data_IF_335276558730
#
_entry.id   IF_335276558730
#
_cell.length_a   1.000
_cell.length_b   1.000
_cell.length_c   1.000
_cell.angle_alpha   90.00
_cell.angle_beta   90.00
_cell.angle_gamma   90.00
#
_symmetry.space_group_name_H-M   'P 1'
#
loop_
_entity.id
_entity.type
_entity.pdbx_description
1 polymer ?
#
# COMPACT_ATOMS: atom_id res chain seq x y z
N UNK A 1 4.30 9.63 -0.30
CA UNK A 1 3.17 8.69 -0.34
C UNK A 1 2.15 9.41 0.43
N UNK A 2 0.48 9.23 -0.01
CA UNK A 2 -0.44 9.72 0.67
C UNK A 2 -1.37 8.77 1.81
N UNK A 3 -1.05 9.57 3.21
CA UNK A 3 -1.96 8.56 4.27
C UNK A 3 -3.55 8.93 4.34
N UNK A 4 -4.05 9.61 3.47
CA UNK A 4 -5.21 10.11 3.60
C UNK A 4 -5.95 8.90 2.65
N UNK A 5 -4.93 7.73 1.62
CA UNK A 5 -5.76 6.62 1.02
C UNK A 5 -5.28 5.51 1.75
N UNK A 6 -4.15 5.33 2.27
CA UNK A 6 -3.93 4.08 2.89
C UNK A 6 -3.39 4.49 4.71
N UNK A 7 -3.03 3.12 5.17
CA UNK A 7 -2.15 3.23 6.31
C UNK A 7 -0.92 3.48 5.77
N UNK A 8 0.16 4.28 7.02
CA UNK A 8 1.54 3.96 6.89
C UNK A 8 2.24 2.32 7.42
N UNK A 9 2.89 1.73 6.70
CA UNK A 9 3.56 0.21 7.23
C UNK A 9 2.72 0.31 8.21
N UNK A 10 2.66 -1.65 8.50
CA UNK A 10 2.50 -1.86 10.15
C UNK A 10 3.79 -0.79 11.43
N UNK A 11 3.25 -1.37 12.57
CA UNK A 11 4.01 -0.60 13.18
C UNK A 11 4.86 -1.66 13.60
N UNK A 12 4.78 -3.35 13.73
CA UNK A 12 5.83 -4.51 13.69
C UNK A 12 6.31 -4.44 12.27
N UNK A 13 6.25 -4.00 11.44
CA UNK A 13 7.28 -3.94 10.24
C UNK A 13 8.87 -3.42 10.59
N UNK A 14 9.81 -4.37 10.36
CA UNK A 14 10.85 -4.18 10.36
C UNK A 14 12.03 -3.65 9.27
N UNK A 15 11.18 -3.35 8.06
CA UNK A 15 11.82 -3.37 7.10
C UNK A 15 13.15 -2.12 6.94
N UNK A 16 13.08 -1.10 8.12
CA UNK A 16 13.86 -0.65 8.55
C UNK A 16 14.73 -0.40 9.66
N UNK A 17 15.91 -0.57 9.49
CA UNK A 17 16.76 -0.67 10.61
C UNK A 17 16.91 -2.04 11.64
N UNK A 18 15.78 -3.01 11.28
CA UNK A 18 15.49 -3.92 12.01
C UNK A 18 14.58 -3.37 13.36
N UNK A 19 14.21 -2.52 13.11
CA UNK A 19 13.32 -1.90 14.47
C UNK A 19 11.82 -1.34 14.23
N UNK A 20 11.00 -2.44 14.86
CA UNK A 20 9.76 -1.69 14.74
C UNK A 20 9.22 -0.43 14.97
N UNK A 21 8.36 -0.10 14.24
CA UNK A 21 7.83 1.22 14.38
C UNK A 21 9.06 2.38 13.39
N UNK A 22 9.83 1.85 13.01
CA UNK A 22 10.92 2.74 11.85
C UNK A 22 10.12 2.76 10.77
N UNK A 23 9.73 1.96 10.37
CA UNK A 23 9.15 1.89 8.67
C UNK A 23 7.78 2.82 8.74
N UNK A 24 7.02 2.74 9.64
CA UNK A 24 5.79 3.44 9.73
C UNK A 24 5.78 4.48 9.94
N UNK A 25 7.10 5.50 10.85
CA UNK A 25 7.36 6.56 11.22
C UNK A 25 8.10 7.54 9.95
N UNK A 26 8.61 6.50 9.09
CA UNK A 26 9.17 7.02 7.81
C UNK A 26 7.99 7.21 7.03
N UNK A 27 7.12 6.28 6.89
CA UNK A 27 6.10 6.44 6.08
C UNK A 27 5.16 7.44 6.52
N UNK A 28 4.91 8.34 7.75
CA UNK A 28 4.48 9.15 8.43
C UNK A 28 5.16 10.89 8.23
N UNK A 29 6.57 11.01 8.28
CA UNK A 29 7.61 11.47 8.14
C UNK A 29 7.77 12.07 6.65
N UNK A 30 7.61 11.12 5.73
CA UNK A 30 6.94 11.16 4.43
C UNK A 30 6.12 12.40 3.80
N UNK A 31 4.86 11.74 4.49
CA UNK A 31 3.54 12.34 4.43
C UNK A 31 3.56 13.39 5.00
N UNK A 32 4.08 13.87 6.35
CA UNK A 32 3.84 14.97 6.96
C UNK A 32 4.51 16.01 5.94
N UNK A 33 5.95 16.01 5.72
CA UNK A 33 6.38 16.78 4.54
C UNK A 33 6.11 17.06 3.44
N UNK A 34 5.03 15.95 2.95
CA UNK A 34 4.42 16.34 1.28
C UNK A 34 3.20 17.07 1.99
N UNK A 35 2.62 17.54 3.15
CA UNK A 35 1.41 17.76 3.58
C UNK A 35 0.07 16.30 3.36
N UNK A 36 0.71 15.81 3.66
CA UNK A 36 -0.28 14.24 2.71
C UNK A 36 -0.83 13.36 4.17
N UNK A 37 -0.41 13.96 5.35
CA UNK A 37 -0.17 12.88 6.50
C UNK A 37 -1.70 12.45 6.66
N UNK A 38 -2.87 12.88 6.74
CA UNK A 38 -4.09 13.16 7.27
C UNK A 38 -4.56 13.13 8.52
N UNK A 39 -5.36 12.05 9.27
CA UNK A 39 -5.80 12.20 10.64
C UNK A 39 -4.34 11.42 11.39
N UNK A 40 -3.08 10.77 11.12
CA UNK A 40 -1.82 10.34 11.71
C UNK A 40 -0.98 11.66 12.26
N UNK A 41 -0.96 11.23 13.58
CA UNK A 41 0.10 12.12 14.05
C UNK A 41 2.00 12.15 13.74
N UNK A 42 2.36 12.93 13.92
CA UNK A 42 3.79 12.37 13.42
C UNK A 42 4.40 12.67 14.59
N UNK A 43 5.81 12.10 14.87
CA UNK A 43 6.95 12.66 15.66
C UNK A 43 6.67 13.12 17.12
N UNK A 44 6.99 13.88 17.99
CA UNK A 44 6.26 14.51 19.71
C UNK A 44 4.93 14.04 20.02
N UNK A 45 4.05 14.64 18.84
CA UNK A 45 2.46 14.16 19.08
C UNK A 45 2.03 12.98 18.71
N UNK A 46 3.11 11.73 18.55
CA UNK A 46 2.70 10.43 18.36
C UNK A 46 3.23 9.50 19.31
N UNK A 47 2.75 9.06 20.18
CA UNK A 47 3.33 8.51 21.37
C UNK A 47 4.06 7.10 21.10
N UNK A 48 4.03 6.23 19.68
CA UNK A 48 4.46 5.44 19.22
C UNK A 48 6.01 6.25 18.17
N UNK A 49 5.65 6.97 17.77
CA UNK A 49 7.28 7.78 16.85
C UNK A 49 7.58 8.27 18.13
N UNK A 50 7.18 9.20 19.56
CA UNK A 50 8.17 9.63 20.23
C UNK A 50 8.98 8.30 21.35
N UNK A 51 8.39 7.35 21.18
CA UNK A 51 8.90 6.03 21.81
C UNK A 51 10.29 5.56 21.03
N UNK A 52 10.11 5.94 19.78
CA UNK A 52 11.18 5.14 18.60
C UNK A 52 12.30 6.68 18.70
N UNK A 53 11.89 7.22 18.83
CA UNK A 53 12.58 8.85 18.68
C UNK A 53 13.78 8.73 19.59
N UNK A 54 13.11 8.46 21.00
CA UNK A 54 13.83 8.18 22.32
C UNK A 54 14.49 7.09 22.43
N UNK A 55 14.34 5.92 21.74
CA UNK A 55 15.18 4.33 21.78
C UNK A 55 16.32 5.17 21.16
N UNK A 56 15.80 5.75 19.45
CA UNK A 56 17.07 6.27 18.71
C UNK A 56 18.32 7.42 19.16
N UNK A 57 17.85 8.10 20.07
CA UNK A 57 18.22 9.21 20.14
C UNK A 57 18.40 10.50 19.21
N UNK A 58 17.12 10.51 18.35
CA UNK A 58 17.26 11.46 16.97
C UNK A 58 15.62 12.39 17.59
N UNK A 59 15.81 13.26 17.00
CA UNK A 59 15.07 14.23 17.20
C UNK A 59 14.28 13.79 15.95
N UNK A 60 12.66 14.33 16.25
CA UNK A 60 11.51 14.26 15.30
C UNK A 60 12.10 15.08 13.55
N UNK A 61 13.05 16.13 13.96
CA UNK A 61 13.47 17.39 13.00
C UNK A 61 14.34 16.40 11.70
N UNK A 62 14.78 16.37 12.69
CA UNK A 62 16.71 15.70 12.27
C UNK A 62 15.90 14.44 11.16
N UNK A 63 14.81 13.26 11.80
CA UNK A 63 14.64 12.22 11.02
C UNK A 63 13.53 12.89 10.05
N UNK A 64 12.83 13.73 10.19
CA UNK A 64 12.40 14.17 8.88
C UNK A 64 13.11 14.79 7.36
N UNK A 65 14.24 15.24 8.05
CA UNK A 65 15.39 16.11 7.17
C UNK A 65 15.87 14.64 6.84
N UNK A 66 15.84 13.57 6.91
CA UNK A 66 16.75 12.06 6.16
C UNK A 66 15.84 11.47 5.83
N UNK A 67 14.71 11.55 6.19
CA UNK A 67 13.60 10.40 5.13
C UNK A 67 13.77 11.46 3.55
N UNK A 68 13.76 13.00 3.99
CA UNK A 68 13.71 13.37 2.27
C UNK A 68 15.04 13.12 1.69
N UNK A 69 15.93 12.99 2.14
CA UNK A 69 17.25 12.78 1.75
C UNK A 69 17.53 11.15 1.07
N UNK A 70 16.91 10.29 1.88
CA UNK A 70 17.23 8.97 1.83
C UNK A 70 16.03 7.85 1.30
N UNK A 71 16.44 7.38 0.76
CA UNK A 71 15.06 5.97 0.35
C UNK A 71 15.69 5.11 2.03
N UNK A 72 14.40 3.97 1.63
CA UNK A 72 14.66 2.98 2.66
C UNK A 72 15.52 2.13 2.84
N UNK A 73 16.25 1.91 1.78
CA UNK A 73 17.66 0.82 1.55
C UNK A 73 18.83 2.28 2.53
N UNK A 74 19.28 3.69 2.40
CA UNK A 74 19.88 4.31 2.76
C UNK A 74 19.45 4.87 4.15
N UNK A 75 18.09 5.02 4.43
CA UNK A 75 17.72 5.28 5.88
C UNK A 75 17.84 4.10 6.84
N UNK A 76 17.98 2.78 6.41
CA UNK A 76 18.29 2.20 7.32
C UNK A 76 19.77 1.73 7.78
N UNK A 77 20.88 2.26 6.95
CA UNK A 77 22.30 2.61 7.12
C UNK A 77 22.34 3.78 7.94
N UNK A 78 21.90 4.68 7.63
CA UNK A 78 21.61 6.02 8.52
C UNK A 78 21.07 6.27 9.97
N UNK A 79 19.72 5.32 10.13
CA UNK A 79 19.64 5.09 10.89
C UNK A 79 20.21 4.23 12.57
N UNK A 80 20.58 3.33 11.97
CA UNK A 80 21.63 2.50 12.46
C UNK A 80 22.85 3.62 12.94
N UNK A 81 23.28 3.90 12.52
CA UNK A 81 25.25 4.36 12.20
C UNK A 81 24.14 5.91 13.59
N UNK A 82 23.26 6.45 13.20
CA UNK A 82 23.04 7.54 13.93
C UNK A 82 22.78 7.14 14.92
N UNK A 83 21.87 6.40 15.50
CA UNK A 83 21.55 6.02 16.92
C UNK A 83 22.52 5.05 17.44
N UNK A 84 23.74 4.32 16.44
CA UNK A 84 24.72 3.79 17.78
C UNK A 84 24.19 2.26 18.38
N UNK A 85 22.53 1.94 18.17
CA UNK A 85 22.21 0.94 18.84
C UNK A 85 23.07 -0.49 18.72
N UNK A 86 23.10 -1.09 19.49
CA UNK A 86 23.27 -2.68 18.96
C UNK A 86 22.01 -3.42 18.76
N UNK A 87 22.58 -5.01 18.21
CA UNK A 87 21.18 -5.52 17.82
C UNK A 87 20.51 -6.36 19.10
N UNK A 88 21.51 -6.25 20.12
CA UNK A 88 20.85 -6.64 21.73
C UNK A 88 19.76 -5.45 22.21
N UNK A 89 19.78 -4.25 21.76
CA UNK A 89 19.45 -3.24 22.14
C UNK A 89 18.02 -3.07 21.38
N UNK A 90 18.14 -3.17 20.07
CA UNK A 90 17.45 -3.73 19.40
C UNK A 90 16.06 -4.90 19.26
N UNK A 91 16.97 -5.84 19.55
CA UNK A 91 15.89 -7.20 19.90
C UNK A 91 14.94 -6.74 21.15
N UNK A 92 15.61 -6.44 22.37
CA UNK A 92 15.03 -5.78 23.20
C UNK A 92 13.94 -5.03 23.25
N UNK A 93 14.33 -3.88 22.38
CA UNK A 93 13.05 -2.67 21.84
C UNK A 93 11.65 -3.49 21.25
N UNK A 94 12.53 -4.10 20.36
CA UNK A 94 11.04 -4.82 19.23
C UNK A 94 10.58 -5.60 20.46
N UNK A 95 10.69 -6.88 21.02
CA UNK A 95 10.17 -7.61 22.14
C UNK A 95 9.10 -6.62 22.86
N UNK A 96 9.38 -6.65 23.54
CA UNK A 96 9.16 -5.10 24.41
C UNK A 96 7.69 -4.01 23.85
N UNK A 97 7.96 -4.10 22.48
CA UNK A 97 6.76 -3.85 21.99
C UNK A 97 5.59 -4.53 21.16
N UNK A 98 6.50 -5.23 21.08
CA UNK A 98 5.57 -6.72 20.25
C UNK A 98 4.81 -7.23 21.29
N UNK A 99 4.80 -7.20 22.36
CA UNK A 99 4.63 -7.84 23.56
C UNK A 99 3.61 -7.01 24.49
N UNK A 100 3.81 -5.54 23.99
CA UNK A 100 3.31 -4.63 24.56
C UNK A 100 1.85 -4.84 24.65
N UNK A 101 0.86 -4.88 26.09
CA UNK A 101 -0.46 -4.56 25.78
C UNK A 101 -0.64 -3.38 26.56
N UNK A 102 -2.06 -3.04 26.23
CA UNK A 102 -3.16 -1.83 26.54
C UNK A 102 -2.95 -2.01 28.38
N UNK A 103 -2.45 -0.56 28.94
CA UNK A 103 -2.53 -0.82 30.39
C UNK A 103 -3.37 -0.12 31.06
N UNK A 104 -4.26 1.29 30.76
CA UNK A 104 -4.88 1.85 30.80
C UNK A 104 -6.63 1.66 30.26
N UNK A 105 -7.42 2.17 30.83
CA UNK A 105 -8.80 1.85 30.37
C UNK A 105 -9.38 2.23 29.30
N UNK A 106 -8.42 3.64 28.90
CA UNK A 106 -9.13 3.92 27.46
C UNK A 106 -8.00 3.20 26.25
N UNK A 107 -7.14 2.59 27.24
CA UNK A 107 -6.12 2.24 25.54
C UNK A 107 -6.88 0.56 25.46
N UNK A 108 -7.77 -0.03 26.63
CA UNK A 108 -8.24 -1.02 26.92
C UNK A 108 -9.76 -0.90 26.24
N UNK A 109 -10.74 0.14 26.20
CA UNK A 109 -11.83 0.12 25.46
C UNK A 109 -11.44 0.32 24.15
N UNK A 110 -10.47 1.35 23.59
CA UNK A 110 -10.00 1.26 22.22
C UNK A 110 -10.14 -0.01 21.12
N UNK A 111 -9.19 -0.84 22.10
CA UNK A 111 -8.71 -2.56 21.49
C UNK A 111 -10.21 -3.08 21.68
N UNK A 112 -11.17 -2.86 22.75
CA UNK A 112 -12.61 -3.63 22.19
C UNK A 112 -13.56 -3.03 21.27
N UNK A 113 -13.46 -1.76 21.28
CA UNK A 113 -14.20 -0.77 20.05
C UNK A 113 -13.87 -1.62 18.84
N UNK A 114 -12.13 -1.76 18.47
CA UNK A 114 -11.78 -1.93 17.19
C UNK A 114 -12.17 -3.34 17.01
N UNK A 115 -12.22 -4.49 17.82
CA UNK A 115 -12.30 -5.87 17.95
C UNK A 115 -14.00 -5.58 17.53
N UNK A 116 -14.43 -5.08 18.18
CA UNK A 116 -16.09 -5.31 17.68
C UNK A 116 -16.21 -4.91 16.67
N UNK A 117 -15.85 -3.66 15.67
CA UNK A 117 -16.16 -2.91 14.75
C UNK A 117 -15.28 -3.61 13.50
N UNK A 118 -14.11 -4.35 13.45
CA UNK A 118 -13.59 -4.87 12.74
C UNK A 118 -13.36 -6.52 12.63
N UNK A 119 -13.30 -7.11 13.81
CA UNK A 119 -13.11 -8.56 13.88
C UNK A 119 -13.55 -8.80 14.92
N UNK A 120 -15.35 -9.12 14.95
CA UNK A 120 -16.04 -9.86 16.46
C UNK A 120 -15.63 -10.75 16.60
N UNK A 121 -14.90 -11.53 17.53
CA UNK A 121 -14.99 -12.77 18.01
C UNK A 121 -13.55 -13.47 18.10
N UNK A 122 -12.62 -12.24 17.18
CA UNK A 122 -11.07 -12.72 17.71
C UNK A 122 -10.60 -12.68 18.48
N UNK A 123 -9.91 -13.58 19.46
CA UNK A 123 -9.26 -13.64 21.10
C UNK A 123 -7.92 -13.56 20.88
N UNK A 124 -6.71 -13.54 19.64
CA UNK A 124 -5.30 -13.38 19.40
C UNK A 124 -5.18 -12.04 19.29
N UNK A 125 -5.55 -10.78 19.32
CA UNK A 125 -5.51 -9.88 19.09
C UNK A 125 -5.24 -9.03 20.22
N UNK A 126 -4.28 -8.93 21.18
CA UNK A 126 -3.81 -8.68 22.38
C UNK A 126 -3.01 -7.46 22.93
N UNK A 127 -2.48 -7.37 21.87
CA UNK A 127 -0.96 -5.94 22.20
C UNK A 127 -1.48 -4.82 21.54
N UNK A 128 -0.94 -3.73 21.60
CA UNK A 128 -1.39 -2.49 21.26
C UNK A 128 -0.77 -2.42 19.53
N UNK A 129 0.26 -2.96 19.07
CA UNK A 129 0.52 -2.97 18.06
C UNK A 129 -0.54 -3.91 16.94
N UNK A 130 -0.88 -4.81 17.70
CA UNK A 130 -2.04 -5.80 16.88
C UNK A 130 -3.98 -4.61 16.96
N UNK A 131 -3.55 -4.16 18.06
CA UNK A 131 -5.07 -3.08 17.88
C UNK A 131 -4.57 -2.16 16.76
N UNK A 132 -3.30 -1.16 16.47
CA UNK A 132 -3.31 -0.65 15.58
C UNK A 132 -3.42 -1.35 14.25
N UNK A 133 -2.76 -2.01 14.14
CA UNK A 133 -2.43 -3.13 12.96
C UNK A 133 -4.14 -3.33 12.40
N UNK A 134 -5.10 -3.73 13.18
CA UNK A 134 -6.65 -4.12 13.32
C UNK A 134 -7.49 -2.81 12.71
N UNK A 135 -7.09 -1.49 13.36
CA UNK A 135 -7.62 0.01 12.73
C UNK A 135 -6.81 0.18 11.59
N UNK A 136 -5.49 -0.11 11.40
CA UNK A 136 -5.42 0.36 9.86
C UNK A 136 -5.88 -0.58 8.62
N UNK A 137 -6.11 -1.67 9.20
CA UNK A 137 -6.62 -3.02 8.36
C UNK A 137 -8.17 -2.53 7.92
N UNK A 138 -9.05 -2.61 9.21
CA UNK A 138 -10.57 -1.89 9.49
C UNK A 138 -10.79 -1.03 8.31
N UNK A 139 -9.85 0.08 8.23
CA UNK A 139 -10.39 1.51 7.85
C UNK A 139 -9.72 1.40 6.28
N UNK A 140 -8.79 0.99 5.81
CA UNK A 140 -8.20 0.94 4.48
C UNK A 140 -8.76 -0.27 3.87
N UNK A 141 -8.38 -1.15 3.97
CA UNK A 141 -8.84 -2.92 3.08
C UNK A 141 -9.58 -2.42 1.94
N UNK A 142 -10.67 -1.71 2.59
CA UNK A 142 -12.13 -1.67 1.40
C UNK A 142 -12.32 -0.63 0.60
N UNK A 143 -12.82 -0.96 -0.68
CA UNK A 143 -12.39 0.04 -1.69
C UNK A 143 -14.00 0.03 -2.09
N UNK A 144 -14.36 1.08 -2.14
CA UNK A 144 -16.14 1.19 -3.23
C UNK A 144 -15.71 1.74 -4.62
N UNK A 145 -15.57 0.32 -5.55
CA UNK A 145 -15.28 1.67 -6.91
C UNK A 145 -17.04 1.46 -8.02
N UNK A 146 -17.79 1.18 -6.81
CA UNK A 146 -19.46 2.14 -7.47
C UNK A 146 -19.30 3.55 -7.33
N UNK A 147 -18.35 4.42 -6.59
CA UNK A 147 -18.22 5.81 -6.44
C UNK A 147 -16.78 6.25 -6.83
N UNK A 148 -16.52 5.58 -7.39
CA UNK A 148 -15.10 6.19 -7.81
C UNK A 148 -13.91 4.90 -8.83
N UNK A 149 -12.79 5.66 -9.62
CA UNK A 149 -12.36 4.36 -10.15
C UNK A 149 -11.48 4.42 -9.75
N UNK A 150 -10.97 3.03 -10.07
CA UNK A 150 -9.61 2.38 -9.63
C UNK A 150 -8.47 3.12 -10.08
N UNK A 151 -7.31 3.56 -9.27
CA UNK A 151 -6.23 3.56 -10.32
C UNK A 151 -5.87 3.67 -11.31
N UNK A 152 -5.38 4.67 -11.91
CA UNK A 152 -4.69 5.04 -13.30
C UNK A 152 -4.12 3.76 -13.66
N UNK A 153 -4.44 2.46 -14.90
CA UNK A 153 -3.17 1.84 -15.38
C UNK A 153 -2.03 2.20 -14.98
N UNK A 154 -1.44 3.49 -15.41
CA UNK A 154 -0.10 3.74 -15.25
C UNK A 154 0.78 3.73 -13.81
N UNK A 155 -0.42 3.75 -12.83
CA UNK A 155 0.08 4.22 -11.53
C UNK A 155 1.32 2.95 -11.02
N UNK A 156 2.31 3.16 -10.61
CA UNK A 156 3.24 2.33 -9.83
C UNK A 156 3.69 2.76 -8.38
N UNK A 157 2.59 2.88 -7.56
CA UNK A 157 2.53 2.98 -6.26
C UNK A 157 2.69 1.63 -5.37
N UNK A 158 2.13 0.38 -6.15
CA UNK A 158 2.61 -0.78 -5.59
C UNK A 158 3.77 -1.68 -6.48
N UNK A 159 4.76 -2.12 -5.95
CA UNK A 159 5.63 -2.69 -6.54
C UNK A 159 7.03 -2.12 -7.58
N UNK A 160 6.37 -0.93 -8.15
CA UNK A 160 6.99 -0.42 -9.25
C UNK A 160 6.34 -0.78 -10.82
N UNK A 161 5.42 -1.19 -10.47
CA UNK A 161 4.73 -2.19 -11.64
C UNK A 161 3.52 -1.21 -11.99
N UNK A 162 3.28 -1.17 -13.30
CA UNK A 162 1.74 -0.63 -13.87
C UNK A 162 0.84 -2.02 -13.71
N UNK A 163 -0.58 -1.51 -13.47
CA UNK A 163 -1.69 -2.54 -13.48
C UNK A 163 -2.31 -2.56 -12.17
N UNK A 164 -0.68 -3.10 -11.10
CA UNK A 164 -1.20 -3.88 -10.00
C UNK A 164 -1.49 -3.24 -8.99
N UNK A 165 -1.33 -1.67 -8.94
CA UNK A 165 -2.72 -0.71 -8.04
C UNK A 165 -4.04 -0.52 -8.46
N UNK A 166 -3.93 -0.80 -9.55
CA UNK A 166 -5.37 -0.97 -10.47
C UNK A 166 -5.89 -2.09 -9.73
N UNK A 167 -5.03 -3.30 -9.98
CA UNK A 167 -6.08 -4.57 -9.57
C UNK A 167 -6.41 -5.24 -8.25
N UNK A 168 -5.24 -4.34 -7.45
CA UNK A 168 -5.29 -4.51 -6.07
C UNK A 168 -6.58 -3.46 -4.93
N UNK A 169 -7.05 -2.80 -6.24
CA UNK A 169 -8.59 -2.20 -6.00
C UNK A 169 -9.66 -2.52 -6.68
N UNK A 170 -9.53 -3.01 -7.64
CA UNK A 170 -10.74 -3.64 -8.14
C UNK A 170 -10.39 -5.29 -6.99
N UNK A 171 -9.57 -5.73 -6.92
CA UNK A 171 -9.92 -6.47 -5.73
C UNK A 171 -10.06 -6.79 -4.26
N UNK A 172 -9.79 -5.61 -4.11
CA UNK A 172 -10.28 -5.23 -2.50
C UNK A 172 -12.26 -5.15 -2.80
N UNK A 173 -12.70 -3.96 -3.64
CA UNK A 173 -13.82 -3.77 -4.17
C UNK A 173 -14.46 -5.41 -4.67
N UNK A 174 -14.02 -6.26 -5.00
CA UNK A 174 -14.61 -7.74 -5.77
C UNK A 174 -14.75 -8.14 -3.94
N UNK A 175 -13.59 -8.04 -3.33
CA UNK A 175 -14.13 -9.05 -2.17
C UNK A 175 -14.75 -8.26 -1.12
N UNK A 176 -15.06 -6.92 -1.34
CA UNK A 176 -16.21 -6.09 -0.39
C UNK A 176 -17.45 -5.61 -0.83
N UNK A 177 -17.62 -6.35 -2.22
CA UNK A 177 -18.54 -6.44 -3.02
C UNK A 177 -19.94 -5.41 -3.26
N UNK A 178 -18.47 -4.39 -3.59
CA UNK A 178 -18.41 -2.90 -4.40
C UNK A 178 -17.35 -2.67 -5.39
N UNK A 179 -17.47 -3.58 -6.12
CA UNK A 179 -16.65 -3.74 -7.42
C UNK A 179 -17.27 -2.57 -8.57
N UNK A 180 -19.03 -2.42 -8.52
CA UNK A 180 -19.60 -1.33 -9.56
C UNK A 180 -19.27 -2.32 -10.73
N UNK A 181 -19.07 -1.69 -12.21
CA UNK A 181 -19.29 -1.80 -13.41
C UNK A 181 -17.86 -2.41 -13.94
N UNK A 182 -16.92 -2.43 -13.06
CA UNK A 182 -15.46 -3.10 -12.88
C UNK A 182 -15.73 -4.45 -13.15
N UNK A 183 -14.61 -5.14 -14.05
CA UNK A 183 -14.06 -6.85 -13.58
C UNK A 183 -13.00 -6.85 -13.23
N UNK A 184 -12.86 -7.98 -11.81
CA UNK A 184 -11.59 -8.34 -11.07
C UNK A 184 -11.29 -9.44 -11.72
N UNK A 185 -10.04 -9.81 -12.64
CA UNK A 185 -9.82 -10.76 -13.27
C UNK A 185 -9.57 -10.85 -14.83
N UNK A 186 -10.13 -9.28 -15.09
CA UNK A 186 -10.28 -9.11 -16.70
C UNK A 186 -8.91 -9.40 -17.51
N UNK A 187 -9.11 -8.90 -19.07
CA UNK A 187 -7.64 -9.66 -19.83
C UNK A 187 -6.47 -8.96 -19.38
N UNK A 188 -6.77 -7.22 -19.12
CA UNK A 188 -5.36 -6.74 -18.53
C UNK A 188 -4.59 -7.24 -17.25
N UNK A 189 -5.86 -8.12 -16.25
CA UNK A 189 -5.40 -8.33 -14.84
C UNK A 189 -4.68 -9.64 -14.93
N UNK A 190 -5.21 -9.87 -16.43
CA UNK A 190 -4.28 -11.92 -16.62
C UNK A 190 -3.23 -11.68 -17.10
N UNK A 191 -2.78 -9.85 -18.08
CA UNK A 191 -1.28 -9.93 -18.21
C UNK A 191 -0.74 -9.54 -17.10
N UNK A 192 -0.73 -9.62 -16.26
CA UNK A 192 -0.40 -9.24 -14.81
C UNK A 192 0.23 -10.15 -13.58
N UNK A 193 -0.92 -10.70 -13.96
CA UNK A 193 -1.01 -11.92 -12.92
C UNK A 193 -0.17 -13.35 -13.33
N UNK A 194 0.09 -14.08 -14.46
CA UNK A 194 0.86 -14.71 -14.63
C UNK A 194 2.50 -13.90 -14.90
N UNK A 195 2.59 -12.89 -15.32
CA UNK A 195 3.77 -11.80 -15.18
C UNK A 195 4.89 -12.41 -13.73
N UNK A 196 3.37 -11.99 -12.63
CA UNK A 196 4.21 -11.94 -11.19
C UNK A 196 4.21 -13.88 -11.00
N UNK A 197 3.56 -14.26 -11.47
CA UNK A 197 3.55 -15.88 -11.10
C UNK A 197 2.61 -15.97 -10.09
N UNK A 198 1.25 -15.26 -9.94
CA UNK A 198 0.21 -15.30 -9.07
C UNK A 198 -0.90 -15.53 -8.93
N UNK A 199 -2.02 -16.38 -8.69
CA UNK A 199 -2.84 -16.16 -8.75
C UNK A 199 -4.19 -15.29 -8.35
N UNK A 200 -4.78 -15.05 -9.37
CA UNK A 200 -6.03 -14.12 -8.45
C UNK A 200 -6.43 -14.32 -7.66
N UNK A 201 -6.72 -15.39 -6.67
CA UNK A 201 -7.14 -15.72 -5.13
C UNK A 201 -6.45 -15.03 -4.65
N UNK A 202 -4.99 -15.66 -4.78
CA UNK A 202 -3.67 -15.07 -3.61
C UNK A 202 -3.42 -13.72 -3.98
N UNK A 203 -3.65 -13.23 -4.68
CA UNK A 203 -3.74 -11.41 -5.20
C UNK A 203 -4.76 -10.89 -4.67
N UNK A 204 -5.78 -11.70 -4.54
CA UNK A 204 -6.92 -10.92 -3.92
C UNK A 204 -6.94 -10.77 -2.23
N UNK A 205 -6.87 -11.97 -1.86
CA UNK A 205 -6.21 -12.08 -0.23
C UNK A 205 -5.01 -11.35 0.12
N UNK A 206 -3.72 -11.42 -0.37
CA UNK A 206 -2.94 -10.17 -0.13
C UNK A 206 -3.03 -8.85 -0.09
N UNK A 207 -4.32 -8.29 -1.73
CA UNK A 207 -4.60 -6.94 -1.59
C UNK A 207 -5.56 -6.07 -0.54
N UNK A 208 -6.16 -7.51 0.45
CA UNK A 208 -7.30 -6.92 1.31
C UNK A 208 -5.91 -7.41 2.69
N UNK A 209 -5.45 -8.51 2.94
CA UNK A 209 -4.58 -8.43 4.33
C UNK A 209 -3.07 -7.16 4.53
N UNK A 210 -2.97 -6.61 3.07
CA UNK A 210 -2.01 -5.11 2.68
C UNK A 210 -2.90 -4.39 2.36
N UNK A 211 -3.41 -3.62 3.25
CA UNK A 211 -3.81 -2.17 3.12
C UNK A 211 -2.81 -1.17 2.48
N UNK A 212 -1.66 -1.23 2.75
CA UNK A 212 -0.41 -0.47 2.43
C UNK A 212 0.22 -0.91 1.13
N UNK A 213 0.77 0.02 0.60
CA UNK A 213 0.76 -0.32 -1.47
C UNK A 213 2.70 -0.86 -0.89
N UNK A 214 3.02 -0.26 0.10
CA UNK A 214 4.48 -0.95 0.13
C UNK A 214 4.30 -2.09 0.27
N UNK A 215 3.59 -2.47 1.54
CA UNK A 215 3.74 -3.88 2.08
C UNK A 215 2.98 -4.98 1.13
N UNK A 216 2.05 -4.32 0.26
CA UNK A 216 1.61 -5.22 -1.29
C UNK A 216 2.51 -5.23 -2.04
N UNK A 217 3.16 -4.33 -2.07
CA UNK A 217 4.40 -4.36 -2.93
C UNK A 217 5.86 -5.13 -2.51
N UNK A 218 6.09 -5.14 -1.28
CA UNK A 218 7.15 -6.24 -1.15
C UNK A 218 6.86 -7.36 -1.15
N UNK A 219 5.44 -7.83 -0.67
CA UNK A 219 5.07 -9.36 -0.50
C UNK A 219 5.27 -10.01 -2.36
N UNK A 220 4.58 -8.96 -3.05
CA UNK A 220 4.54 -9.50 -4.66
C UNK A 220 5.61 -9.58 -5.37
N UNK A 221 6.44 -8.50 -5.23
CA UNK A 221 8.45 -9.13 -5.34
C UNK A 221 9.09 -10.26 -4.79
N UNK A 222 8.52 -9.90 -2.99
CA UNK A 222 9.12 -11.40 -2.57
C UNK A 222 8.58 -12.77 -3.27
N UNK A 223 7.40 -12.71 -3.91
CA UNK A 223 6.96 -14.02 -4.67
C UNK A 223 6.80 -14.66 -5.86
N UNK A 224 7.30 -13.05 -6.66
CA UNK A 224 7.18 -13.04 -8.26
C UNK A 224 8.70 -13.42 -8.45
N UNK A 225 9.44 -12.83 -7.76
CA UNK A 225 11.08 -13.06 -7.78
C UNK A 225 11.58 -12.44 -9.09
N UNK A 226 10.79 -11.29 -9.48
CA UNK A 226 11.43 -10.40 -11.06
C UNK A 226 12.43 -9.49 -10.36
N UNK A 227 13.17 -9.14 -11.38
CA UNK A 227 14.80 -8.31 -11.54
C UNK A 227 13.61 -7.11 -11.73
N UNK A 228 14.48 -6.03 -11.41
CA UNK A 228 14.05 -4.40 -11.81
C UNK A 228 14.17 -4.50 -12.78
N UNK A 229 14.66 -4.87 -14.35
CA UNK A 229 15.03 -4.70 -15.97
C UNK A 229 13.85 -5.67 -16.10
N UNK A 230 13.32 -6.60 -15.45
CA UNK A 230 12.14 -7.61 -15.95
C UNK A 230 10.65 -6.72 -15.59
N UNK A 231 10.77 -5.67 -14.70
CA UNK A 231 10.08 -4.98 -13.95
C UNK A 231 9.74 -3.58 -15.29
N UNK A 232 10.50 -3.24 -15.22
CA UNK A 232 10.61 -2.26 -16.45
C UNK A 232 10.37 -2.53 -17.80
N UNK A 233 10.92 -3.52 -18.39
CA UNK A 233 10.08 -4.59 -19.53
C UNK A 233 8.65 -4.52 -19.64
N UNK A 234 7.90 -5.16 -18.93
CA UNK A 234 6.69 -5.40 -18.58
C UNK A 234 6.18 -3.95 -18.69
N UNK A 235 6.34 -3.13 -17.68
CA UNK A 235 5.82 -1.78 -17.90
C UNK A 235 5.80 -1.56 -19.41
N UNK A 236 6.89 -0.92 -19.99
CA UNK A 236 7.05 -0.46 -21.38
C UNK A 236 6.64 -1.02 -21.92
N UNK A 237 5.99 -2.77 -21.84
CA UNK A 237 5.45 -3.27 -22.99
C UNK A 237 3.65 -2.97 -22.51
N UNK A 238 3.70 -2.86 -21.46
CA UNK A 238 1.80 -2.59 -21.39
C UNK A 238 1.44 -1.54 -21.48
N UNK A 239 2.35 -0.38 -20.85
CA UNK A 239 2.09 0.90 -21.32
C UNK A 239 1.72 1.40 -22.62
N UNK A 240 2.62 0.36 -23.75
CA UNK A 240 2.43 0.37 -25.04
C UNK A 240 1.73 -0.60 -25.80
N UNK A 241 0.63 -0.91 -24.75
CA UNK A 241 0.17 -1.95 -25.48
C UNK A 241 -1.02 -1.32 -26.50
N UNK A 242 -1.01 -2.26 -27.72
CA UNK A 242 -2.28 -1.98 -28.55
C UNK A 242 -2.80 -2.79 -29.17
N UNK A 243 -4.41 -2.63 -29.45
CA UNK A 243 -4.99 -3.68 -30.26
C UNK A 243 -4.34 -4.53 -31.12
N UNK A 244 -3.97 -6.35 -30.89
CA UNK A 244 -3.32 -6.36 -31.84
C UNK A 244 -4.09 -7.50 -32.88
N UNK A 245 -5.12 -8.24 -32.63
CA UNK A 245 -5.64 -8.86 -33.09
C UNK A 245 -6.96 -7.73 -34.08
N UNK A 246 -7.17 -8.23 -34.81
CA UNK A 246 -8.99 -6.80 -35.76
C UNK A 246 -10.21 -7.58 -34.40
N UNK A 247 -10.52 -8.84 -33.68
CA UNK A 247 -11.15 -8.89 -32.77
C UNK A 247 -10.75 -7.83 -31.84
N UNK A 248 -9.51 -7.85 -31.37
CA UNK A 248 -9.01 -6.88 -30.05
C UNK A 248 -9.64 -4.97 -30.78
N UNK A 249 -9.45 -4.81 -31.96
CA UNK A 249 -9.54 -3.41 -32.50
C UNK A 249 -10.60 -3.52 -32.60
N UNK A 250 -11.48 -3.92 -33.04
CA UNK A 250 -12.99 -4.07 -33.01
C UNK A 250 -13.42 -3.73 -31.97
N UNK A 251 -12.61 -4.54 -30.74
CA UNK A 251 -13.59 -4.12 -28.98
C UNK A 251 -12.96 -3.15 -29.02
N UNK A 252 -11.83 -2.53 -29.26
CA UNK A 252 -11.04 -1.13 -28.55
C UNK A 252 -12.29 -0.12 -29.08
N UNK A 253 -12.40 0.15 -30.24
CA UNK A 253 -13.45 0.71 -31.37
C UNK A 253 -14.40 1.33 -30.73
N UNK A 254 -15.14 -0.18 -30.20
CA UNK A 254 -16.62 -0.23 -29.57
C UNK A 254 -16.46 0.44 -28.82
N UNK A 255 -15.52 0.77 -27.58
CA UNK A 255 -15.24 1.09 -26.28
C UNK A 255 -14.77 2.51 -26.27
N UNK A 256 -14.27 3.07 -27.33
CA UNK A 256 -13.97 4.23 -27.73
C UNK A 256 -14.90 4.98 -28.54
N UNK A 257 -15.78 4.40 -29.12
CA UNK A 257 -16.90 5.38 -30.07
C UNK A 257 -18.08 4.88 -28.84
N UNK A 258 -18.44 4.23 -27.77
CA UNK A 258 -19.34 4.50 -26.84
C UNK A 258 -18.75 5.75 -25.73
N UNK A 259 -18.03 5.74 -25.12
CA UNK A 259 -17.35 6.66 -24.50
C UNK A 259 -16.97 8.13 -25.19
N UNK A 260 -16.49 8.50 -26.56
CA UNK A 260 -16.20 9.45 -26.92
C UNK A 260 -15.72 9.25 -28.59
N UNK A 261 -16.86 9.48 -29.13
CA UNK A 261 -16.91 8.80 -30.67
C UNK A 261 -16.33 10.05 -30.85
N UNK A 262 -15.86 9.73 -32.18
CA UNK A 262 -14.69 9.88 -33.71
C UNK A 262 -13.21 10.55 -32.56
N UNK A 263 -12.79 10.38 -31.35
CA UNK A 263 -11.48 10.04 -31.10
C UNK A 263 -11.06 9.26 -31.75
N UNK A 264 -9.55 9.54 -32.08
CA UNK A 264 -8.34 9.48 -33.28
C UNK A 264 -7.18 8.95 -32.23
N UNK A 265 -7.00 9.78 -31.66
CA UNK A 265 -5.65 10.32 -30.44
C UNK A 265 -5.55 9.17 -29.79
N UNK A 266 -6.42 8.13 -29.42
CA UNK A 266 -6.24 7.33 -28.20
C UNK A 266 -6.16 6.01 -29.24
N UNK A 267 -4.98 4.93 -28.85
CA UNK A 267 -4.39 3.72 -29.62
C UNK A 267 -4.21 2.58 -28.47
N UNK A 268 -3.77 3.22 -27.04
CA UNK A 268 -3.62 2.27 -26.06
C UNK A 268 -4.77 1.35 -25.11
N UNK A 269 -4.60 0.48 -25.00
CA UNK A 269 -5.31 0.48 -23.54
C UNK A 269 -5.56 0.91 -22.40
N UNK A 270 -4.57 1.51 -21.85
CA UNK A 270 -4.40 2.56 -20.83
C UNK A 270 -4.92 3.64 -21.17
N UNK A 271 -4.82 4.50 -22.31
CA UNK A 271 -5.00 5.83 -22.43
C UNK A 271 -6.78 5.38 -22.68
N UNK A 272 -7.67 4.35 -23.46
CA UNK A 272 -8.46 4.25 -23.39
C UNK A 272 -9.66 4.17 -21.68
N UNK A 273 -8.61 3.52 -20.92
CA UNK A 273 -9.17 3.12 -19.56
C UNK A 273 -9.29 4.29 -18.64
N UNK A 274 -7.85 5.18 -18.71
CA UNK A 274 -7.81 6.33 -18.05
C UNK A 274 -8.92 7.36 -18.81
N UNK A 275 -9.72 7.54 -20.11
CA UNK A 275 -10.55 8.28 -20.70
C UNK A 275 -11.57 7.81 -20.09
N UNK A 276 -12.11 6.11 -20.44
CA UNK A 276 -13.19 5.48 -19.63
C UNK A 276 -13.64 6.23 -18.19
N UNK A 277 -13.06 5.79 -17.05
CA UNK A 277 -12.91 6.35 -15.50
C UNK A 277 -12.80 7.96 -15.74
N UNK A 278 -12.35 8.75 -16.47
CA UNK A 278 -12.86 10.40 -16.45
C UNK A 278 -14.04 10.56 -16.78
N UNK A 279 -14.63 9.98 -17.50
CA UNK A 279 -16.01 9.93 -18.67
C UNK A 279 -16.86 9.41 -17.37
N UNK A 280 -16.53 8.49 -16.84
CA UNK A 280 -17.60 7.80 -15.81
C UNK A 280 -18.19 8.57 -14.52
N UNK A 281 -17.13 8.90 -13.94
CA UNK A 281 -17.02 9.70 -12.51
C UNK A 281 -16.59 11.20 -12.29
#
# INVERSE_FOLDING_TARGET
MDLRRQPPRRPSNTSVAGIVGVARMTDKARASNNGTLGEYLYGENSGLDKAVLEFLGISAKEFAEAVEKYDDVELNAWVLERSGKTESEIAAFNEMKLTEKPQDEAAKARLAQRLQQYAPGRTDIKTVFQSMELDDWGGFWQVDLSRRPPRSPYCKDVAGIVLVARMADKARASKAGTLGDYIYGCPLDMITLPFLGISKEEFADAAVQNPNDIELGDWALKRSGKTKEEIEEFNRTAESRQPESDEERARFQRYLDEIAPGRTDIDTWFELLDLDDKMSF
#
